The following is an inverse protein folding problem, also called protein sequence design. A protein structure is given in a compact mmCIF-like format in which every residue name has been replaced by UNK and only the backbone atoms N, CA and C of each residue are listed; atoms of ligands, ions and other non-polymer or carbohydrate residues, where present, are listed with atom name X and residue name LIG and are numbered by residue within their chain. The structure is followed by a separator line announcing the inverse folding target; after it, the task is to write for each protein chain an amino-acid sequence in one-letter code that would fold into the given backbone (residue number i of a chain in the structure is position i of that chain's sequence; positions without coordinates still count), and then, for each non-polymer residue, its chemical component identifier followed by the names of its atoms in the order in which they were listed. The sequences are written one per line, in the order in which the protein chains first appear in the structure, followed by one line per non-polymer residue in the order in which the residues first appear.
data_IF_666069169966
#
_entry.id   IF_666069169966
#
_cell.length_a   1.000
_cell.length_b   1.000
_cell.length_c   1.000
_cell.angle_alpha   90.00
_cell.angle_beta   90.00
_cell.angle_gamma   90.00
#
_symmetry.space_group_name_H-M   'P 1'
#
loop_
_entity.id
_entity.type
_entity.pdbx_description
1 polymer ?
#
# COMPACT_ATOMS: atom_id res chain seq x y z
N UNK A 1 -3.35 -5.86 26.08
CA UNK A 1 -4.67 -5.77 25.14
C UNK A 1 -5.30 -5.42 25.98
N UNK A 2 -6.27 -4.28 26.27
CA UNK A 2 -7.73 -4.05 27.07
C UNK A 2 -8.91 -4.61 26.70
N UNK A 3 -9.01 -5.41 27.79
CA UNK A 3 -10.47 -6.14 27.49
C UNK A 3 -11.76 -5.40 27.56
N UNK A 4 -12.65 -5.12 26.64
CA UNK A 4 -14.08 -4.06 26.87
C UNK A 4 -14.63 -4.32 28.39
N UNK A 5 -14.88 -3.07 28.80
CA UNK A 5 -15.73 -2.90 30.31
C UNK A 5 -17.02 -3.91 30.61
N UNK A 6 -17.41 -4.42 29.50
CA UNK A 6 -18.71 -4.98 29.30
C UNK A 6 -18.50 -6.40 29.30
N UNK A 7 -17.41 -7.18 29.27
CA UNK A 7 -17.48 -8.61 28.89
C UNK A 7 -18.23 -9.28 29.91
N UNK A 8 -18.46 -8.64 31.09
CA UNK A 8 -19.44 -9.17 32.24
C UNK A 8 -20.85 -10.00 31.93
N UNK A 9 -21.64 -9.42 30.68
CA UNK A 9 -23.13 -9.66 30.49
C UNK A 9 -22.95 -10.72 29.07
N UNK A 10 -21.43 -11.27 28.99
CA UNK A 10 -22.22 -12.31 27.50
C UNK A 10 -21.76 -13.61 28.18
N UNK A 11 -22.53 -14.60 27.95
CA UNK A 11 -22.47 -15.64 28.20
C UNK A 11 -21.43 -16.59 27.66
N UNK A 12 -20.47 -16.55 27.52
CA UNK A 12 -19.50 -16.94 26.61
C UNK A 12 -17.90 -16.49 27.28
N UNK A 13 -16.84 -17.35 27.74
CA UNK A 13 -15.48 -17.50 26.61
C UNK A 13 -14.51 -17.37 27.77
N UNK A 14 -14.30 -19.00 27.37
CA UNK A 14 -12.91 -19.07 27.37
C UNK A 14 -11.98 -19.40 25.69
N UNK A 15 -11.32 -17.73 26.12
CA UNK A 15 -10.53 -17.30 24.63
C UNK A 15 -9.02 -18.27 25.15
N UNK A 16 -8.64 -18.78 23.85
CA UNK A 16 -7.50 -19.46 24.18
C UNK A 16 -6.53 -18.58 22.59
N UNK A 17 -5.95 -17.55 23.27
CA UNK A 17 -4.87 -16.92 22.88
C UNK A 17 -3.82 -17.99 22.31
N UNK A 18 -3.66 -17.53 20.75
CA UNK A 18 -2.59 -18.46 20.01
C UNK A 18 -1.32 -17.74 19.94
N UNK A 19 -0.52 -18.00 21.73
CA UNK A 19 0.67 -17.13 20.89
C UNK A 19 1.82 -18.24 20.20
N UNK A 20 1.73 -17.95 19.44
CA UNK A 20 2.73 -18.39 17.98
C UNK A 20 4.37 -18.43 18.56
N UNK A 21 4.51 -18.97 19.11
CA UNK A 21 6.37 -19.24 19.57
C UNK A 21 6.54 -20.05 18.48
N UNK A 22 6.81 -19.61 17.75
CA UNK A 22 7.24 -20.85 16.86
C UNK A 22 8.79 -20.86 17.20
N UNK A 23 9.03 -21.72 18.39
CA UNK A 23 10.54 -22.31 19.11
C UNK A 23 11.08 -22.64 17.77
N UNK A 24 12.35 -22.02 17.29
CA UNK A 24 13.36 -22.61 16.70
C UNK A 24 14.72 -22.87 17.32
N UNK A 25 15.86 -23.29 17.52
CA UNK A 25 16.64 -23.62 18.56
C UNK A 25 17.53 -22.03 18.39
N UNK A 26 17.25 -21.35 17.43
CA UNK A 26 17.66 -19.83 17.89
C UNK A 26 16.41 -18.78 17.45
N UNK A 27 16.35 -18.01 18.59
CA UNK A 27 15.04 -17.21 19.03
C UNK A 27 15.54 -16.10 17.28
N UNK A 28 14.91 -16.82 16.24
CA UNK A 28 14.70 -16.11 15.20
C UNK A 28 14.18 -14.34 14.49
N UNK A 29 14.32 -13.47 14.47
CA UNK A 29 13.81 -12.02 14.68
C UNK A 29 13.13 -12.34 13.94
N UNK A 30 11.69 -11.67 13.67
CA UNK A 30 10.89 -11.62 13.03
C UNK A 30 11.00 -11.30 11.52
N UNK A 31 12.23 -10.56 11.55
CA UNK A 31 12.94 -10.14 9.94
C UNK A 31 13.34 -11.44 9.13
N UNK A 32 14.03 -12.90 9.92
CA UNK A 32 14.48 -13.85 9.88
C UNK A 32 13.20 -14.47 8.74
N UNK A 33 11.88 -14.18 9.42
CA UNK A 33 10.98 -14.87 8.58
C UNK A 33 10.57 -14.08 7.33
N UNK A 34 11.02 -12.86 6.88
CA UNK A 34 10.55 -12.16 5.93
C UNK A 34 11.33 -12.06 4.76
N UNK A 35 11.75 -12.16 4.20
CA UNK A 35 12.31 -11.79 2.79
C UNK A 35 12.11 -11.20 1.91
N UNK A 36 11.66 -10.77 2.40
CA UNK A 36 10.67 -9.82 0.66
C UNK A 36 11.42 -8.60 0.65
N UNK A 37 11.46 -8.29 0.08
CA UNK A 37 11.66 -6.66 -0.15
C UNK A 37 10.67 -5.73 -1.32
N UNK A 38 10.60 -4.65 -0.25
CA UNK A 38 9.90 -3.44 -0.63
C UNK A 38 9.82 -3.75 -2.56
N UNK A 39 9.57 -3.11 -3.42
CA UNK A 39 9.36 -2.92 -5.00
C UNK A 39 9.10 -1.22 -4.64
N UNK A 40 9.50 -0.65 -5.51
CA UNK A 40 9.46 0.88 -6.50
C UNK A 40 9.34 0.31 -7.87
N UNK A 41 8.38 2.04 -8.10
CA UNK A 41 7.77 2.04 -9.89
C UNK A 41 8.34 3.77 -9.83
N UNK A 42 8.66 3.84 -11.32
CA UNK A 42 9.61 4.92 -11.49
C UNK A 42 8.29 5.74 -11.51
N UNK A 43 8.65 7.13 -11.24
CA UNK A 43 7.84 8.38 -11.46
C UNK A 43 6.87 8.46 -12.99
N UNK A 44 5.79 8.56 -12.72
CA UNK A 44 4.94 9.05 -14.29
C UNK A 44 3.78 10.41 -13.52
N UNK A 45 3.83 11.09 -15.00
CA UNK A 45 3.08 12.16 -15.16
C UNK A 45 1.72 12.36 -15.55
N UNK A 46 0.90 12.45 -14.92
CA UNK A 46 -0.99 12.46 -15.41
C UNK A 46 -0.66 13.99 -15.75
N UNK A 47 -0.90 14.31 -16.52
CA UNK A 47 -1.21 15.82 -16.94
C UNK A 47 -2.57 16.39 -17.28
N UNK A 48 -3.07 17.10 -17.19
CA UNK A 48 -4.03 18.09 -17.46
C UNK A 48 -3.88 19.65 -17.86
N UNK A 49 -4.17 20.15 -19.11
CA UNK A 49 -3.66 21.19 -19.96
C UNK A 49 -4.60 21.85 -20.00
N UNK A 50 -4.35 23.22 -19.97
CA UNK A 50 -5.42 24.27 -20.10
C UNK A 50 -4.72 25.13 -21.32
N UNK A 51 -5.79 25.87 -22.32
CA UNK A 51 -5.00 26.41 -23.54
C UNK A 51 -5.43 27.51 -22.77
N UNK A 52 -5.08 28.63 -23.55
CA UNK A 52 -5.47 29.68 -23.84
C UNK A 52 -6.53 30.12 -24.21
N UNK A 53 -6.92 29.28 -24.91
CA UNK A 53 -8.30 29.75 -26.05
C UNK A 53 -9.20 29.16 -25.09
N UNK A 54 -9.59 28.52 -24.36
CA UNK A 54 -10.25 27.88 -23.09
C UNK A 54 -10.60 28.54 -21.79
N UNK A 55 -11.25 29.54 -21.66
CA UNK A 55 -11.31 30.08 -20.66
C UNK A 55 -10.53 31.03 -20.19
N UNK A 56 -9.54 31.78 -20.77
CA UNK A 56 -8.35 32.39 -20.63
C UNK A 56 -7.08 30.86 -19.58
N UNK A 57 -7.06 30.32 -20.18
CA UNK A 57 -6.25 28.85 -19.71
C UNK A 57 -7.22 29.04 -17.90
N UNK A 58 -7.94 28.72 -17.95
CA UNK A 58 -8.63 29.12 -16.42
C UNK A 58 -8.00 30.33 -15.06
N UNK A 59 -7.36 31.16 -15.68
CA UNK A 59 -6.90 32.42 -15.06
C UNK A 59 -8.26 33.24 -14.43
N UNK A 60 -8.54 33.49 -13.05
CA UNK A 60 -9.57 34.06 -12.80
C UNK A 60 -9.23 35.40 -12.38
N UNK A 61 -8.31 35.87 -12.41
CA UNK A 61 -7.83 37.13 -11.84
C UNK A 61 -6.21 38.03 -12.70
N UNK A 62 -6.47 39.03 -12.90
CA UNK A 62 -5.21 40.06 -13.44
C UNK A 62 -5.58 41.48 -12.34
N UNK A 63 -3.91 41.37 -12.21
CA UNK A 63 -4.22 42.33 -11.16
C UNK A 63 -4.37 43.70 -12.41
N UNK A 64 -4.11 45.21 -10.81
CA UNK A 64 -4.27 46.35 -11.93
C UNK A 64 -3.09 46.58 -12.95
N UNK A 65 -1.94 46.39 -12.63
CA UNK A 65 -0.42 45.71 -13.06
C UNK A 65 -0.14 45.29 -14.91
N UNK A 66 -1.56 44.82 -15.03
CA UNK A 66 -1.64 43.99 -16.25
C UNK A 66 -2.75 44.31 -17.15
N UNK A 67 -2.30 44.72 -17.95
CA UNK A 67 -3.02 45.83 -19.41
C UNK A 67 -3.19 44.20 -20.54
N UNK A 68 -4.03 45.45 -21.30
CA UNK A 68 -4.33 44.87 -22.94
C UNK A 68 -4.53 42.90 -22.99
N UNK A 69 -4.72 42.53 -22.14
CA UNK A 69 -5.18 41.38 -21.79
C UNK A 69 -6.25 40.79 -22.95
N UNK A 70 -5.94 39.68 -23.74
CA UNK A 70 -6.22 39.41 -24.95
C UNK A 70 -6.35 37.72 -25.26
N UNK A 71 -6.68 37.52 -26.11
CA UNK A 71 -6.23 36.20 -27.02
C UNK A 71 -5.56 36.60 -28.09
N UNK A 72 -4.71 36.06 -28.50
CA UNK A 72 -4.06 36.61 -29.78
C UNK A 72 -3.22 34.92 -30.08
N UNK A 73 -4.38 34.07 -31.42
CA UNK A 73 -3.62 33.13 -31.85
C UNK A 73 -4.19 32.06 -30.73
N UNK A 74 -3.14 31.04 -30.71
CA UNK A 74 -2.95 30.28 -29.43
C UNK A 74 -2.65 30.67 -27.78
N UNK A 75 -2.47 31.73 -27.71
CA UNK A 75 -1.73 32.36 -26.61
C UNK A 75 -2.65 33.08 -25.85
N UNK A 76 -2.80 33.56 -24.53
CA UNK A 76 -2.88 34.69 -23.70
C UNK A 76 -2.07 35.62 -23.98
N UNK A 77 -1.71 36.88 -24.18
CA UNK A 77 -1.23 38.01 -24.01
C UNK A 77 -1.63 39.18 -23.32
N UNK A 78 -0.85 39.28 -22.63
CA UNK A 78 -0.69 40.51 -21.54
C UNK A 78 0.36 41.81 -21.88
N UNK A 79 0.17 42.98 -21.28
CA UNK A 79 1.60 43.70 -20.81
C UNK A 79 1.68 43.95 -19.17
N UNK A 80 2.57 43.61 -18.79
CA UNK A 80 3.01 44.47 -17.45
C UNK A 80 3.19 46.03 -17.60
N UNK A 81 2.83 46.64 -17.04
CA UNK A 81 2.10 48.02 -16.27
C UNK A 81 3.22 48.56 -15.59
N UNK A 82 4.10 47.81 -14.15
CA UNK A 82 4.53 47.98 -13.27
C UNK A 82 5.87 47.05 -13.24
N UNK A 83 6.50 47.02 -12.20
CA UNK A 83 7.88 46.02 -12.31
C UNK A 83 7.27 44.89 -11.32
N UNK A 84 6.06 45.25 -11.33
CA UNK A 84 5.17 43.80 -10.55
C UNK A 84 4.09 43.76 -11.12
N UNK A 85 3.10 42.49 -11.21
CA UNK A 85 2.45 42.46 -11.80
C UNK A 85 1.60 40.43 -10.99
N UNK A 86 0.63 40.20 -10.72
CA UNK A 86 -0.18 39.12 -10.56
C UNK A 86 -1.16 38.59 -10.88
N UNK A 87 -1.08 37.35 -11.30
CA UNK A 87 -2.24 36.53 -12.42
C UNK A 87 -3.09 35.68 -10.90
N UNK A 88 -4.05 35.42 -10.72
CA UNK A 88 -4.84 34.49 -10.12
C UNK A 88 -5.02 32.94 -11.39
N UNK A 89 -4.80 31.77 -10.68
CA UNK A 89 -5.70 30.96 -11.39
C UNK A 89 -6.37 29.82 -10.33
N UNK A 90 -7.68 29.06 -11.00
CA UNK A 90 -8.59 28.36 -10.60
C UNK A 90 -9.17 29.46 -9.24
N UNK A 91 -9.04 28.92 -7.69
CA UNK A 91 -9.89 29.38 -6.90
C UNK A 91 -9.48 30.29 -6.23
N UNK A 92 -8.42 31.18 -6.77
CA UNK A 92 -7.80 32.53 -6.41
C UNK A 92 -8.56 33.29 -6.04
N UNK A 93 -8.42 34.35 -4.51
CA UNK A 93 -9.70 34.72 -3.65
C UNK A 93 -11.13 33.74 -3.96
N UNK A 94 -11.19 33.19 -3.62
CA UNK A 94 -12.70 32.45 -3.61
C UNK A 94 -13.68 32.31 -4.95
N UNK A 95 -12.77 33.06 -6.23
CA UNK A 95 -13.68 33.32 -7.18
C UNK A 95 -13.84 32.43 -8.60
N UNK A 96 -13.13 31.14 -7.87
CA UNK A 96 -14.12 30.01 -8.67
C UNK A 96 -15.18 29.19 -7.82
N UNK A 97 -16.47 29.08 -8.76
CA UNK A 97 -17.41 28.18 -8.74
C UNK A 97 -17.30 26.77 -7.96
N UNK A 98 -17.57 26.15 -7.01
CA UNK A 98 -17.64 24.63 -6.51
C UNK A 98 -17.90 23.39 -7.53
N UNK A 99 -18.83 23.69 -8.69
CA UNK A 99 -18.83 22.87 -9.82
C UNK A 99 -17.86 23.14 -10.60
N UNK A 100 -17.35 24.33 -10.55
CA UNK A 100 -16.09 24.35 -11.51
C UNK A 100 -14.51 24.13 -11.10
N UNK A 101 -14.79 23.85 -10.18
CA UNK A 101 -13.20 23.44 -9.69
C UNK A 101 -13.14 21.75 -9.81
N UNK A 102 -12.16 21.77 -11.06
CA UNK A 102 -11.44 20.15 -11.55
C UNK A 102 -11.32 19.81 -10.59
N UNK A 103 -10.90 18.79 -10.47
CA UNK A 103 -11.41 16.83 -9.59
C UNK A 103 -9.67 16.28 -9.51
N UNK A 104 -8.79 17.29 -10.15
CA UNK A 104 -7.56 17.48 -10.38
C UNK A 104 -6.89 17.44 -8.90
N UNK A 105 -7.59 17.85 -7.48
CA UNK A 105 -7.28 18.07 -6.78
C UNK A 105 -7.35 17.31 -5.35
N UNK A 106 -6.96 15.77 -5.32
CA UNK A 106 -6.88 14.72 -4.28
C UNK A 106 -5.48 14.74 -3.77
N UNK A 107 -4.52 15.43 -3.96
CA UNK A 107 -2.98 15.26 -3.85
C UNK A 107 -1.90 16.63 -3.79
N UNK A 108 -1.04 16.61 -3.89
CA UNK A 108 0.09 17.06 -4.44
C UNK A 108 0.28 17.70 -6.06
N UNK A 109 0.36 18.62 -6.40
CA UNK A 109 0.39 18.67 -7.70
C UNK A 109 1.67 19.81 -7.85
N UNK A 110 2.43 19.75 -9.19
CA UNK A 110 3.25 20.57 -10.03
C UNK A 110 2.39 21.57 -10.88
N UNK A 111 2.52 22.55 -11.25
CA UNK A 111 2.40 23.77 -12.58
C UNK A 111 3.41 23.59 -13.08
N UNK A 112 3.10 24.02 -14.80
CA UNK A 112 4.22 24.24 -15.69
C UNK A 112 3.15 25.30 -16.31
N UNK A 113 4.22 26.22 -16.48
CA UNK A 113 3.06 27.71 -17.32
C UNK A 113 3.96 27.30 -19.33
N UNK A 114 3.94 27.47 -19.95
CA UNK A 114 4.31 27.52 -21.48
C UNK A 114 4.53 29.25 -21.62
N UNK A 115 5.20 29.80 -21.68
CA UNK A 115 5.56 31.09 -22.05
C UNK A 115 6.55 32.17 -22.53
N UNK A 116 6.10 33.09 -22.98
CA UNK A 116 7.38 33.68 -23.06
C UNK A 116 6.81 35.35 -23.09
N UNK A 117 7.88 35.99 -23.19
CA UNK A 117 7.99 37.52 -22.57
C UNK A 117 9.20 38.47 -23.60
N UNK A 118 8.24 39.56 -24.13
CA UNK A 118 9.35 40.63 -25.32
C UNK A 118 10.93 40.97 -24.37
N UNK A 119 10.95 41.07 -23.12
CA UNK A 119 11.97 41.33 -23.00
C UNK A 119 13.18 40.30 -22.82
N UNK A 120 14.80 41.32 -23.45
CA UNK A 120 16.37 40.60 -23.45
C UNK A 120 16.46 40.21 -21.83
N UNK A 121 15.82 41.07 -20.96
CA UNK A 121 16.25 40.58 -19.24
C UNK A 121 15.30 39.57 -19.29
N UNK A 122 15.81 38.99 -17.62
CA UNK A 122 15.22 37.72 -17.34
C UNK A 122 13.87 38.51 -16.17
N UNK A 123 13.05 37.49 -16.53
CA UNK A 123 11.73 37.76 -15.27
C UNK A 123 11.72 37.31 -14.26
N UNK A 124 11.50 37.43 -13.29
CA UNK A 124 11.73 36.54 -12.18
C UNK A 124 10.16 35.88 -11.76
N UNK A 125 10.00 34.74 -11.83
CA UNK A 125 8.51 34.68 -11.31
C UNK A 125 8.62 33.93 -9.78
N UNK A 126 7.29 33.90 -9.42
CA UNK A 126 6.96 33.81 -7.59
C UNK A 126 5.48 32.75 -7.44
N UNK A 127 5.41 31.42 -7.61
CA UNK A 127 4.09 31.12 -7.62
C UNK A 127 3.60 30.44 -6.40
N UNK A 128 2.72 30.94 -5.68
CA UNK A 128 2.10 30.48 -4.45
C UNK A 128 0.41 29.63 -4.68
N UNK A 129 0.91 28.60 -4.21
CA UNK A 129 -0.92 28.05 -3.89
C UNK A 129 -1.99 28.88 -2.93
N UNK A 130 -2.82 27.92 -3.17
CA UNK A 130 -4.11 28.82 -2.40
C UNK A 130 -5.15 27.52 -2.13
N UNK A 131 -5.84 27.44 -0.71
CA UNK A 131 -6.84 26.85 -0.47
C UNK A 131 -8.01 27.62 0.04
N UNK A 132 -9.09 27.14 -0.53
CA UNK A 132 -10.89 27.67 -0.21
C UNK A 132 -10.24 29.48 -0.03
N UNK A 133 -9.80 29.48 -1.17
CA UNK A 133 -9.56 31.33 -1.26
C UNK A 133 -8.36 31.63 -0.34
N UNK A 134 -7.90 31.18 0.05
CA UNK A 134 -7.14 31.89 0.84
C UNK A 134 -5.19 31.28 0.70
N UNK A 135 -4.36 32.02 0.84
CA UNK A 135 -3.02 31.41 0.53
C UNK A 135 -2.73 30.74 1.07
N UNK A 136 -1.85 29.23 1.13
CA UNK A 136 -1.65 28.68 1.85
C UNK A 136 -0.19 28.83 2.63
N UNK A 137 -0.30 28.67 4.26
CA UNK A 137 0.41 29.24 5.54
C UNK A 137 1.55 27.79 5.47
N UNK A 138 2.43 27.92 6.13
CA UNK A 138 3.15 26.68 6.23
C UNK A 138 1.97 26.57 7.53
N UNK A 139 2.07 25.16 8.14
CA UNK A 139 1.92 24.36 9.17
C UNK A 139 3.27 24.89 10.59
N UNK A 140 2.79 25.36 11.97
CA UNK A 140 3.23 26.05 13.00
C UNK A 140 4.91 25.42 12.59
N UNK A 141 5.78 27.08 12.36
CA UNK A 141 7.03 26.49 12.46
C UNK A 141 7.82 26.02 10.81
N UNK A 142 7.28 26.05 9.95
CA UNK A 142 7.66 26.26 8.63
C UNK A 142 8.41 27.71 8.45
N UNK A 143 8.71 28.07 7.17
CA UNK A 143 8.79 29.25 6.59
C UNK A 143 7.68 29.80 6.36
N UNK A 144 7.16 30.86 6.61
CA UNK A 144 6.08 31.72 6.10
C UNK A 144 5.77 31.82 4.51
N UNK A 145 7.42 31.65 3.83
CA UNK A 145 6.47 30.93 2.41
C UNK A 145 6.94 30.37 1.31
N UNK A 146 6.16 29.56 1.12
CA UNK A 146 6.24 28.31 0.47
C UNK A 146 5.90 28.78 -1.01
N UNK A 147 6.45 29.55 -1.57
CA UNK A 147 6.20 29.96 -2.89
C UNK A 147 7.26 29.83 -3.28
N UNK A 148 7.06 29.07 -4.78
CA UNK A 148 8.01 28.16 -5.78
C UNK A 148 8.46 29.54 -6.45
N UNK A 149 10.01 29.72 -6.62
CA UNK A 149 10.42 31.02 -7.75
C UNK A 149 11.19 29.97 -8.89
N UNK A 150 10.60 30.48 -10.07
CA UNK A 150 11.38 30.30 -11.29
C UNK A 150 11.85 31.34 -12.16
N UNK A 151 12.45 31.71 -13.04
CA UNK A 151 12.33 32.74 -14.33
C UNK A 151 12.18 32.18 -15.45
N UNK A 152 12.12 33.20 -16.05
CA UNK A 152 11.92 33.28 -17.94
C UNK A 152 13.10 33.61 -18.24
N UNK A 153 14.14 33.72 -19.13
CA UNK A 153 14.82 33.97 -20.04
C UNK A 153 15.11 34.05 -21.44
N UNK A 154 15.45 35.11 -22.32
CA UNK A 154 15.20 35.35 -23.72
C UNK A 154 13.90 35.17 -23.81
N UNK A 155 13.70 35.28 -25.32
CA UNK A 155 11.94 36.11 -25.60
C UNK A 155 11.30 34.82 -26.48
N UNK A 156 11.98 33.57 -26.45
CA UNK A 156 11.74 32.30 -26.91
C UNK A 156 10.84 31.37 -26.11
N UNK A 157 9.93 31.00 -26.33
CA UNK A 157 8.56 30.16 -25.91
C UNK A 157 9.42 28.99 -24.64
N UNK A 158 9.25 29.30 -23.25
CA UNK A 158 9.90 28.14 -22.58
C UNK A 158 8.60 27.66 -21.27
N UNK A 159 8.65 26.21 -21.37
CA UNK A 159 7.90 25.58 -19.90
C UNK A 159 8.76 26.30 -18.56
N UNK A 160 8.26 26.52 -18.09
CA UNK A 160 8.73 27.45 -16.78
C UNK A 160 7.46 26.27 -15.68
N UNK A 161 8.23 25.62 -14.84
CA UNK A 161 7.92 23.97 -13.76
C UNK A 161 7.91 25.07 -12.56
N UNK A 162 6.62 24.83 -12.02
CA UNK A 162 6.73 25.19 -10.15
C UNK A 162 6.86 24.02 -9.58
N UNK A 163 8.01 23.27 -8.89
CA UNK A 163 7.89 21.76 -8.75
C UNK A 163 7.83 21.88 -6.94
N UNK A 164 6.77 21.75 -6.12
CA UNK A 164 6.85 22.35 -4.89
C UNK A 164 8.60 21.27 -3.88
N UNK A 165 8.65 21.31 -3.32
CA UNK A 165 9.94 20.71 -2.76
C UNK A 165 9.21 19.54 -1.68
N UNK A 166 7.93 20.14 -0.95
CA UNK A 166 7.49 19.18 0.14
C UNK A 166 6.09 18.69 -0.43
N UNK A 167 5.69 17.66 -0.15
CA UNK A 167 4.26 17.17 -0.42
C UNK A 167 3.27 18.21 0.33
N UNK A 168 2.47 18.98 -0.34
CA UNK A 168 1.61 19.75 0.17
C UNK A 168 0.45 19.09 1.22
N UNK A 169 0.30 19.55 2.53
CA UNK A 169 -0.69 18.81 3.39
C UNK A 169 -2.03 18.89 3.61
N UNK A 170 -2.15 20.24 2.28
CA UNK A 170 -3.51 20.66 1.98
C UNK A 170 -3.68 21.08 0.34
N UNK A 171 -5.01 20.46 0.08
CA UNK A 171 -4.80 20.17 -1.55
C UNK A 171 -5.08 21.88 -2.16
N UNK A 172 -4.34 21.88 -2.88
CA UNK A 172 -4.30 23.43 -3.41
C UNK A 172 -6.15 23.35 -4.61
N UNK A 173 -6.62 24.63 -4.26
CA UNK A 173 -7.62 24.93 -5.37
C UNK A 173 -7.66 26.08 -6.19
N UNK A 174 -6.13 26.70 -5.68
CA UNK A 174 -5.57 27.58 -7.33
C UNK A 174 -4.28 27.54 -6.80
N UNK A 175 -4.00 28.82 -7.68
CA UNK A 175 -2.65 29.74 -7.31
C UNK A 175 -2.57 31.23 -7.83
N UNK A 176 -1.60 31.87 -7.53
CA UNK A 176 -1.24 33.38 -7.90
C UNK A 176 -0.04 32.82 -8.41
N UNK A 177 0.35 33.73 -9.74
CA UNK A 177 1.60 34.22 -10.48
C UNK A 177 2.09 35.09 -10.12
N UNK A 178 2.84 35.44 -9.66
CA UNK A 178 3.90 37.05 -9.47
C UNK A 178 5.16 37.06 -10.18
N UNK A 179 4.91 37.80 -11.15
CA UNK A 179 5.47 38.38 -12.14
C UNK A 179 6.43 39.75 -11.83
N UNK A 180 8.03 39.46 -11.34
CA UNK A 180 8.57 40.65 -11.35
C UNK A 180 9.88 41.41 -12.61
N UNK A 181 9.66 42.29 -13.64
CA UNK A 181 10.00 42.08 -14.63
C UNK A 181 10.59 43.76 -15.16
N UNK A 182 10.81 43.72 -16.62
CA UNK A 182 10.70 44.98 -16.82
C UNK A 182 9.26 45.73 -17.08
N UNK A 183 8.88 47.04 -16.84
CA UNK A 183 7.90 47.58 -16.91
C UNK A 183 7.51 48.02 -18.66
N UNK A 184 5.96 47.59 -19.25
CA UNK A 184 6.19 47.87 -20.52
C UNK A 184 6.27 45.78 -21.10
N UNK A 185 7.01 45.55 -20.44
CA UNK A 185 7.42 44.03 -20.55
C UNK A 185 5.87 43.09 -21.32
N UNK A 186 5.68 42.80 -22.52
CA UNK A 186 4.83 41.76 -22.56
C UNK A 186 4.78 40.23 -22.83
N UNK A 187 3.86 39.53 -21.91
CA UNK A 187 4.00 38.73 -21.50
C UNK A 187 3.18 37.86 -23.14
N UNK A 188 3.01 36.36 -23.14
CA UNK A 188 1.89 35.50 -23.69
C UNK A 188 2.07 33.90 -22.65
N UNK A 189 1.00 33.53 -22.52
CA UNK A 189 0.71 32.41 -22.17
C UNK A 189 0.09 31.56 -23.45
N UNK A 190 0.66 30.36 -23.08
CA UNK A 190 0.07 29.51 -24.25
C UNK A 190 -0.76 28.50 -23.50
N UNK A 191 -0.46 27.75 -22.19
CA UNK A 191 -0.66 27.18 -21.80
C UNK A 191 -0.42 26.84 -20.22
N UNK A 192 -1.71 26.56 -19.41
CA UNK A 192 -1.12 25.84 -17.87
C UNK A 192 -0.80 24.55 -18.11
N UNK A 193 -0.46 24.00 -17.37
CA UNK A 193 -0.35 22.31 -16.87
C UNK A 193 -0.27 22.19 -16.12
N UNK A 194 -1.43 21.32 -15.29
CA UNK A 194 -1.43 20.75 -13.75
C UNK A 194 -0.90 19.20 -14.14
N UNK A 195 0.12 19.03 -13.33
CA UNK A 195 0.80 17.73 -13.61
C UNK A 195 0.66 17.23 -12.13
N UNK A 196 0.39 15.71 -11.98
CA UNK A 196 0.20 15.08 -11.30
C UNK A 196 1.46 13.83 -11.18
N UNK A 197 2.51 14.31 -10.03
CA UNK A 197 3.03 12.91 -9.75
C UNK A 197 2.45 11.59 -9.36
N UNK A 198 2.53 10.79 -10.65
CA UNK A 198 1.93 9.68 -10.00
C UNK A 198 3.05 8.58 -9.76
N UNK A 199 3.00 7.65 -9.26
CA UNK A 199 3.99 6.52 -9.35
C UNK A 199 2.70 5.40 -9.55
N UNK A 200 2.50 4.57 -10.29
CA UNK A 200 2.28 3.16 -10.54
C UNK A 200 2.23 2.03 -11.26
N UNK A 201 1.97 0.86 -10.96
CA UNK A 201 1.75 0.45 -12.58
C UNK A 201 1.62 -1.22 -12.25
N UNK A 202 2.16 -2.31 -12.77
CA UNK A 202 1.60 -3.36 -12.75
C UNK A 202 2.83 -4.18 -12.58
N UNK A 203 2.91 -4.78 -11.40
CA UNK A 203 4.30 -5.61 -11.29
C UNK A 203 3.82 -7.10 -11.43
N UNK A 204 4.48 -8.04 -11.94
CA UNK A 204 4.34 -9.53 -12.05
C UNK A 204 5.71 -10.67 -11.97
N UNK A 205 5.49 -11.44 -11.64
CA UNK A 205 6.31 -12.47 -11.44
C UNK A 205 5.47 -14.14 -11.31
N UNK A 206 6.29 -14.96 -12.25
CA UNK A 206 5.89 -16.19 -12.58
C UNK A 206 6.35 -16.68 -11.76
N UNK A 207 5.92 -18.32 -11.34
CA UNK A 207 6.73 -18.88 -10.98
C UNK A 207 6.02 -20.44 -10.49
N UNK A 208 6.66 -21.66 -10.20
CA UNK A 208 5.99 -22.94 -10.46
C UNK A 208 5.80 -23.74 -9.73
N UNK A 209 5.02 -24.00 -9.13
CA UNK A 209 5.08 -25.37 -8.35
C UNK A 209 4.80 -27.10 -9.05
N UNK A 210 5.41 -27.54 -8.39
CA UNK A 210 5.53 -29.31 -8.78
C UNK A 210 4.63 -29.81 -9.12
N UNK A 211 4.37 -30.67 -10.85
CA UNK A 211 4.07 -31.23 -11.43
C UNK A 211 2.79 -32.42 -10.77
N UNK A 212 1.58 -32.30 -10.62
CA UNK A 212 0.92 -32.75 -9.59
C UNK A 212 0.22 -31.89 -8.46
N UNK A 213 1.55 -31.24 -8.02
CA UNK A 213 1.22 -30.49 -6.59
C UNK A 213 -0.01 -30.62 -5.99
N UNK A 214 -0.89 -30.77 -4.90
CA UNK A 214 -1.44 -30.61 -4.38
C UNK A 214 -1.27 -29.53 -2.85
N UNK A 215 -2.09 -28.51 -2.78
CA UNK A 215 -1.82 -27.04 -2.33
C UNK A 215 -2.65 -27.58 -1.19
N UNK A 216 -1.88 -28.22 0.36
CA UNK A 216 -3.07 -28.20 1.36
C UNK A 216 -3.14 -26.70 2.17
N UNK A 217 -2.53 -25.77 1.81
CA UNK A 217 -2.51 -24.82 2.69
C UNK A 217 -1.68 -23.22 1.87
N UNK A 218 -2.05 -21.98 1.47
CA UNK A 218 -1.40 -21.24 1.21
C UNK A 218 -1.36 -20.07 2.17
N UNK A 219 -1.13 -19.22 1.72
CA UNK A 219 -1.00 -17.60 2.57
C UNK A 219 -0.21 -16.71 2.24
N UNK A 220 -0.10 -15.80 2.16
CA UNK A 220 0.54 -14.66 1.85
C UNK A 220 0.15 -13.68 2.98
N UNK A 221 1.18 -12.76 2.92
CA UNK A 221 1.42 -11.39 3.69
C UNK A 221 1.55 -10.75 2.58
N UNK A 222 0.50 -9.39 2.53
CA UNK A 222 0.49 -8.38 1.78
C UNK A 222 0.36 -7.13 2.18
N UNK A 223 1.60 -6.36 1.79
CA UNK A 223 1.30 -5.15 1.91
C UNK A 223 1.54 -4.10 0.78
N UNK A 224 0.63 -2.96 0.54
CA UNK A 224 0.59 -1.88 -0.44
C UNK A 224 0.11 -0.66 0.10
N UNK A 225 1.35 0.77 -0.04
CA UNK A 225 1.38 1.47 -0.19
C UNK A 225 0.65 2.17 -1.11
N UNK A 226 -0.76 2.55 -0.79
CA UNK A 226 -1.77 3.60 -1.91
C UNK A 226 -1.76 4.52 -1.26
N UNK A 227 -2.09 5.68 -1.59
CA UNK A 227 -2.24 6.83 -1.28
C UNK A 227 -3.92 7.21 -2.12
N UNK A 228 -4.74 6.19 -1.69
CA UNK A 228 -6.01 6.90 -2.61
C UNK A 228 -7.26 6.99 -1.17
N UNK A 229 -6.76 8.25 -0.83
CA UNK A 229 -7.83 9.25 0.27
C UNK A 229 -7.73 8.78 1.35
N UNK A 230 -6.77 9.03 2.69
CA UNK A 230 -7.66 9.47 3.79
C UNK A 230 -8.98 9.79 3.48
N UNK A 231 -9.98 9.24 4.43
CA UNK A 231 -11.12 8.81 4.36
C UNK A 231 -12.06 7.98 3.55
N UNK A 232 -11.53 7.70 2.31
CA UNK A 232 -11.98 6.93 1.53
C UNK A 232 -11.47 5.24 1.83
N UNK A 233 -12.20 4.15 2.08
CA UNK A 233 -11.70 3.42 3.15
C UNK A 233 -11.60 1.62 1.78
N UNK A 234 -11.24 1.98 1.15
CA UNK A 234 -10.59 1.18 0.07
C UNK A 234 -9.45 1.35 -0.36
N UNK A 235 -8.22 1.03 -0.25
CA UNK A 235 -6.79 0.83 -0.54
C UNK A 235 -7.29 0.02 -2.12
N UNK A 236 -6.80 0.72 -3.25
CA UNK A 236 -7.13 0.40 -4.36
C UNK A 236 -5.89 -0.48 -4.82
N UNK A 237 -4.91 -0.87 -4.16
CA UNK A 237 -4.00 -2.09 -4.87
C UNK A 237 -4.73 -3.44 -4.85
N UNK A 238 -4.37 -4.03 -5.83
CA UNK A 238 -5.39 -5.22 -6.51
C UNK A 238 -4.01 -6.38 -6.44
N UNK A 239 -4.42 -7.58 -5.91
CA UNK A 239 -3.66 -8.28 -5.99
C UNK A 239 -4.49 -9.65 -6.91
N UNK A 240 -3.29 -10.10 -7.64
CA UNK A 240 -3.59 -11.46 -8.80
C UNK A 240 -3.21 -12.08 -9.02
N UNK A 241 -3.86 -13.55 -8.60
CA UNK A 241 -2.61 -15.10 -8.84
C UNK A 241 -3.88 -15.91 -9.67
N UNK A 242 -2.98 -15.49 -10.82
CA UNK A 242 -3.42 -16.49 -12.40
C UNK A 242 -4.91 -15.86 -13.21
N UNK A 243 -4.58 -14.23 -13.40
CA UNK A 243 -5.35 -13.38 -13.36
C UNK A 243 -6.90 -13.52 -12.52
N UNK A 244 -6.77 -14.29 -11.61
CA UNK A 244 -7.88 -13.92 -10.57
C UNK A 244 -7.75 -13.24 -9.58
N UNK A 245 -8.35 -11.79 -9.50
CA UNK A 245 -8.64 -10.95 -8.04
C UNK A 245 -8.49 -11.46 -6.92
N UNK A 246 -7.70 -11.53 -6.38
CA UNK A 246 -7.70 -11.68 -4.94
C UNK A 246 -8.32 -10.98 -3.95
N UNK A 247 -9.44 -11.69 -3.36
CA UNK A 247 -10.37 -10.89 -2.46
C UNK A 247 -9.91 -10.28 -0.48
N UNK A 248 -9.62 -9.15 -0.67
CA UNK A 248 -8.83 -8.63 0.24
C UNK A 248 -9.45 -7.54 0.66
N UNK A 249 -9.27 -7.40 2.06
CA UNK A 249 -10.18 -6.24 2.58
C UNK A 249 -8.74 -4.59 2.77
N UNK A 250 -8.02 -5.25 2.63
CA UNK A 250 -6.52 -4.54 2.21
C UNK A 250 -5.65 -3.91 3.95
N UNK A 251 -4.92 -3.37 3.68
CA UNK A 251 -4.23 -3.17 5.05
C UNK A 251 -4.31 -2.26 5.69
N UNK A 252 -4.88 -2.08 7.34
CA UNK A 252 -5.31 -0.94 7.78
C UNK A 252 -4.45 0.45 8.13
N UNK A 253 -3.52 -0.11 7.52
CA UNK A 253 -2.60 1.15 7.66
C UNK A 253 -1.45 0.80 6.07
N UNK A 254 -1.28 2.10 5.73
CA UNK A 254 0.30 2.10 4.49
C UNK A 254 1.15 1.83 4.58
N UNK A 255 1.68 0.89 5.73
CA UNK A 255 3.00 0.20 6.35
C UNK A 255 2.44 -0.94 7.11
N UNK A 256 1.26 -1.43 6.89
CA UNK A 256 0.98 -2.45 7.21
C UNK A 256 1.08 -3.82 6.45
N UNK A 257 0.93 -4.90 6.77
CA UNK A 257 0.93 -5.69 5.91
C UNK A 257 -0.52 -6.94 6.57
N UNK A 258 -1.39 -7.80 5.64
CA UNK A 258 -2.37 -8.45 5.85
C UNK A 258 -2.52 -9.78 4.90
N UNK A 259 -2.58 -10.99 5.97
CA UNK A 259 -2.42 -12.36 5.82
C UNK A 259 -3.99 -12.15 4.59
N UNK A 260 -3.62 -13.21 3.66
CA UNK A 260 -4.56 -13.28 2.90
C UNK A 260 -4.47 -15.18 2.04
N UNK A 261 -5.31 -15.67 2.25
CA UNK A 261 -5.42 -16.99 1.49
C UNK A 261 -5.48 -17.22 0.15
N UNK A 262 -4.44 -17.70 -0.36
CA UNK A 262 -4.17 -17.66 -2.09
C UNK A 262 -4.39 -18.98 -2.13
N UNK A 263 -4.58 -20.01 -1.46
CA UNK A 263 -4.67 -21.62 -1.79
C UNK A 263 -5.78 -21.43 -2.74
N UNK A 264 -7.08 -21.00 -3.00
CA UNK A 264 -7.73 -21.41 -4.00
C UNK A 264 -7.66 -20.89 -5.17
N UNK A 265 -6.42 -20.21 -5.10
CA UNK A 265 -5.96 -19.44 -6.75
C UNK A 265 -5.22 -20.09 -7.47
N UNK A 266 -4.17 -20.62 -6.49
CA UNK A 266 -3.06 -21.95 -6.87
C UNK A 266 -3.45 -22.78 -7.89
N UNK A 267 -2.78 -23.34 -8.56
CA UNK A 267 -2.50 -24.54 -9.77
C UNK A 267 -1.44 -25.56 -9.71
N UNK A 268 -1.08 -26.98 -10.07
CA UNK A 268 -0.21 -27.18 -10.43
C UNK A 268 0.70 -26.50 -11.87
N UNK A 269 1.93 -26.80 -11.45
CA UNK A 269 2.44 -26.14 -12.68
C UNK A 269 2.54 -24.44 -12.93
N UNK A 270 2.98 -24.02 -13.73
CA UNK A 270 2.93 -22.56 -13.89
C UNK A 270 1.36 -22.05 -13.25
N UNK A 271 2.58 -20.54 -12.54
CA UNK A 271 1.25 -19.93 -11.51
C UNK A 271 1.72 -18.22 -11.88
N UNK A 272 0.65 -17.54 -11.78
CA UNK A 272 1.79 -15.88 -11.85
C UNK A 272 0.75 -15.25 -10.77
N UNK A 273 1.65 -14.43 -9.81
CA UNK A 273 0.97 -13.57 -9.12
C UNK A 273 1.67 -11.83 -9.72
N UNK A 274 0.32 -11.04 -9.82
CA UNK A 274 0.31 -9.99 -10.34
C UNK A 274 -0.46 -8.93 -9.65
N UNK A 275 0.81 -7.83 -8.80
CA UNK A 275 0.13 -7.11 -8.27
C UNK A 275 0.08 -5.60 -9.18
N UNK A 276 -1.35 -4.80 -8.76
CA UNK A 276 -1.26 -3.36 -9.83
C UNK A 276 -1.35 -2.70 -7.91
N UNK A 277 -0.75 -1.29 -7.98
CA UNK A 277 -0.17 -0.22 -7.06
C UNK A 277 -0.07 0.61 -7.07
N UNK A 278 -0.32 2.19 -6.71
CA UNK A 278 -0.39 3.31 -7.45
C UNK A 278 -0.12 4.14 -6.05
N UNK A 279 0.58 5.21 -6.35
CA UNK A 279 1.03 6.13 -5.56
C UNK A 279 0.95 7.44 -6.08
N UNK A 280 0.71 8.46 -5.51
CA UNK A 280 0.57 9.93 -5.82
C UNK A 280 1.20 10.44 -4.84
N UNK A 281 2.20 11.44 -5.36
CA UNK A 281 2.91 12.25 -4.56
C UNK A 281 4.62 11.94 -4.95
N UNK A 282 5.92 12.46 -3.53
CA UNK A 282 6.77 12.00 -4.37
C UNK A 282 7.39 10.47 -3.48
N UNK A 283 6.38 9.93 -2.18
CA UNK A 283 7.25 9.10 -2.26
C UNK A 283 6.42 7.39 -3.40
N UNK A 284 7.56 6.44 -3.30
CA UNK A 284 7.29 5.26 -3.88
C UNK A 284 6.42 4.41 -3.61
N UNK A 285 5.06 3.66 -4.16
CA UNK A 285 4.56 2.82 -3.66
C UNK A 285 5.50 1.92 -2.99
N UNK A 286 4.51 1.35 -1.91
CA UNK A 286 5.53 0.21 -1.30
C UNK A 286 4.43 -0.68 -1.94
N UNK A 287 5.49 -2.03 -2.88
CA UNK A 287 4.74 -3.65 -3.02
C UNK A 287 5.37 -4.68 -2.24
N UNK A 288 4.88 -5.07 -1.09
CA UNK A 288 5.01 -6.49 -0.62
C UNK A 288 3.88 -7.32 -0.47
N UNK A 289 5.26 -8.63 -1.03
CA UNK A 289 4.36 -10.09 -0.74
C UNK A 289 5.29 -10.51 -0.72
N UNK A 290 5.18 -11.83 0.25
CA UNK A 290 5.53 -13.32 0.28
C UNK A 290 4.41 -14.09 0.56
N UNK A 291 4.32 -14.77 0.07
CA UNK A 291 4.19 -16.51 0.40
C UNK A 291 4.77 -17.52 1.55
N UNK A 292 3.98 -18.58 1.89
CA UNK A 292 3.99 -19.58 2.10
C UNK A 292 3.12 -20.41 1.64
N UNK A 293 3.75 -21.59 0.97
CA UNK A 293 2.35 -22.97 0.04
C UNK A 293 3.19 -23.79 0.78
N UNK A 294 2.70 -24.23 1.22
CA UNK A 294 2.33 -26.02 2.14
C UNK A 294 1.91 -27.17 1.27
N UNK A 295 2.54 -27.85 0.52
CA UNK A 295 1.72 -29.23 0.14
C UNK A 295 0.97 -30.06 0.94
N UNK A 296 0.81 -30.84 -0.11
CA UNK A 296 -0.09 -31.82 1.26
C UNK A 296 0.96 -33.10 1.33
N UNK A 297 2.48 -33.41 0.88
CA UNK A 297 3.32 -33.57 1.00
C UNK A 297 4.19 -33.64 2.04
N UNK A 298 3.56 -32.17 2.78
CA UNK A 298 3.82 -31.73 3.89
C UNK A 298 5.88 -30.50 3.49
N UNK A 299 5.84 -30.74 2.13
CA UNK A 299 6.89 -29.63 1.90
C UNK A 299 6.52 -28.21 1.93
N UNK A 300 7.16 -27.40 2.05
CA UNK A 300 7.28 -25.51 2.00
C UNK A 300 7.79 -24.84 1.13
N UNK A 301 7.05 -24.45 -0.01
CA UNK A 301 7.73 -23.27 -0.80
C UNK A 301 7.43 -22.10 -0.50
N UNK A 302 8.56 -21.16 -0.44
CA UNK A 302 8.43 -20.17 0.00
C UNK A 302 8.72 -18.86 -1.49
N UNK A 303 7.84 -18.03 -1.44
CA UNK A 303 8.31 -16.66 -2.24
C UNK A 303 7.72 -15.78 -1.77
N UNK A 304 8.58 -14.61 -2.41
CA UNK A 304 8.60 -13.28 -2.29
C UNK A 304 8.69 -12.30 -2.96
N UNK A 305 8.87 -10.93 -3.16
CA UNK A 305 8.94 -9.74 -3.70
C UNK A 305 10.56 -9.63 -3.49
N UNK A 306 11.10 -9.28 -5.12
CA UNK A 306 12.83 -9.21 -5.36
C UNK A 306 13.02 -8.33 -5.96
N UNK A 307 14.04 -8.05 -6.50
CA UNK A 307 13.84 -7.31 -7.96
C UNK A 307 14.38 -7.84 -9.15
N UNK A 308 13.55 -9.39 -8.83
CA UNK A 308 13.22 -10.07 -10.54
C UNK A 308 12.30 -9.75 -11.19
N UNK A 309 11.31 -9.67 -10.27
CA UNK A 309 10.05 -8.91 -10.52
C UNK A 309 10.02 -7.86 -11.58
N UNK A 310 9.17 -8.00 -12.41
CA UNK A 310 9.26 -7.14 -13.93
C UNK A 310 7.76 -6.23 -13.54
N UNK A 311 8.29 -5.24 -14.51
CA UNK A 311 6.76 -3.77 -13.99
C UNK A 311 6.70 -3.23 -15.24
N UNK A 312 5.36 -2.64 -15.26
CA UNK A 312 4.85 -2.03 -16.51
C UNK A 312 4.29 -0.60 -16.08
N UNK A 313 4.36 0.60 -16.50
CA UNK A 313 3.52 1.84 -16.13
C UNK A 313 2.33 1.52 -16.65
N UNK A 314 1.90 0.95 -17.56
CA UNK A 314 0.71 0.81 -18.30
C UNK A 314 0.21 -0.81 -18.15
N UNK A 315 -0.96 -0.63 -18.02
CA UNK A 315 -1.85 -2.40 -17.66
C UNK A 315 -1.51 -2.93 -19.42
N UNK A 316 -1.63 -4.10 -19.78
CA UNK A 316 -1.67 -5.08 -20.91
C UNK A 316 -2.29 -6.64 -20.46
N UNK A 317 -3.19 -6.44 -21.49
CA UNK A 317 -4.18 -7.40 -21.33
C UNK A 317 -3.38 -8.71 -20.83
N UNK A 318 -4.59 -9.48 -20.15
CA UNK A 318 -3.75 -11.07 -19.42
C UNK A 318 -2.52 -10.47 -18.88
N UNK A 319 -1.94 -9.55 -18.63
CA UNK A 319 -0.74 -9.43 -17.71
C UNK A 319 -0.63 -10.09 -16.27
N UNK A 320 -1.57 -10.17 -15.88
CA UNK A 320 -1.42 -11.15 -14.51
C UNK A 320 -1.69 -13.63 -14.98
N UNK A 321 -1.98 -13.68 -16.10
CA UNK A 321 -2.23 -14.95 -16.35
C UNK A 321 -0.39 -15.57 -16.16
N UNK A 322 -0.17 -16.68 -15.72
CA UNK A 322 0.99 -17.64 -16.51
C UNK A 322 1.15 -17.52 -18.36
N UNK A 323 2.50 -17.58 -18.92
CA UNK A 323 2.58 -17.65 -20.06
C UNK A 323 2.65 -16.38 -20.81
N UNK A 324 2.73 -14.71 -20.16
CA UNK A 324 2.24 -13.77 -20.97
C UNK A 324 3.61 -12.98 -20.69
N UNK A 325 3.93 -12.83 -22.05
CA UNK A 325 5.46 -12.36 -21.85
C UNK A 325 5.75 -10.80 -21.72
N UNK A 326 6.43 -10.81 -20.49
CA UNK A 326 6.96 -9.27 -19.90
C UNK A 326 8.64 -9.48 -20.36
N UNK A 327 8.98 -9.62 -22.09
CA UNK A 327 10.14 -9.19 -21.93
C UNK A 327 10.48 -7.69 -22.24
N UNK A 328 9.21 -6.84 -22.83
CA UNK A 328 9.12 -5.39 -22.84
C UNK A 328 9.34 -4.84 -21.43
N UNK A 329 8.70 -5.47 -20.00
CA UNK A 329 8.86 -4.80 -18.80
C UNK A 329 10.11 -4.82 -18.39
N UNK A 330 10.01 -3.52 -17.12
CA UNK A 330 11.38 -3.06 -16.68
C UNK A 330 11.44 -4.11 -15.40
N UNK A 331 12.31 -4.46 -14.83
CA UNK A 331 13.09 -5.20 -13.25
C UNK A 331 12.38 -4.01 -12.38
N UNK A 332 11.68 -4.67 -11.76
CA UNK A 332 10.91 -3.75 -10.37
C UNK A 332 13.03 -3.38 -9.42
N UNK A 333 12.49 -1.84 -8.99
CA UNK A 333 13.35 -1.39 -8.57
C UNK A 333 13.00 -1.46 -6.93
N UNK A 334 14.35 -1.79 -6.04
CA UNK A 334 14.22 -1.94 -4.33
C UNK A 334 14.01 -0.49 -4.03
N UNK A 335 12.72 -0.79 -3.37
CA UNK A 335 12.08 0.41 -2.66
C UNK A 335 12.61 0.91 -2.21
N UNK A 336 12.86 2.55 -1.31
CA UNK A 336 13.30 3.03 -0.36
C UNK A 336 12.59 3.31 0.67
N UNK A 337 11.53 2.70 1.10
CA UNK A 337 10.90 2.47 2.21
C UNK A 337 11.00 1.38 3.07
N UNK A 338 12.23 0.51 2.31
CA UNK A 338 12.73 -0.26 3.20
C UNK A 338 12.28 -1.05 4.79
N UNK A 339 12.42 -1.83 4.92
CA UNK A 339 12.06 -2.35 6.40
C UNK A 339 12.11 -1.72 7.76
N UNK A 340 11.94 -0.46 7.64
CA UNK A 340 12.12 0.71 8.49
C UNK A 340 10.65 1.08 9.34
N UNK A 341 10.04 0.97 8.09
CA UNK A 341 8.58 1.50 8.60
C UNK A 341 7.62 0.28 7.87
N UNK A 342 7.85 -1.04 7.69
CA UNK A 342 7.12 -1.84 7.72
C UNK A 342 6.75 -2.58 8.86
N UNK A 343 5.72 -2.04 9.43
CA UNK A 343 5.09 -3.13 10.60
C UNK A 343 4.73 -4.22 10.22
N UNK A 344 5.37 -5.03 9.58
CA UNK A 344 5.14 -6.47 9.23
C UNK A 344 3.75 -7.13 10.33
N UNK A 345 3.15 -7.03 9.93
CA UNK A 345 1.85 -7.56 10.53
C UNK A 345 1.55 -8.80 11.77
N UNK A 346 1.31 -9.29 12.23
CA UNK A 346 1.83 -10.18 13.43
C UNK A 346 2.10 -11.57 12.45
N UNK A 347 2.96 -12.31 12.88
CA UNK A 347 3.68 -13.48 12.04
C UNK A 347 2.26 -13.97 11.32
N UNK A 348 2.92 -14.18 9.68
CA UNK A 348 1.44 -14.64 9.13
C UNK A 348 1.01 -15.45 9.82
N UNK A 349 -0.38 -15.73 9.61
CA UNK A 349 -1.51 -16.17 11.31
C UNK A 349 -1.36 -17.40 11.47
N UNK A 350 -0.74 -18.26 10.56
CA UNK A 350 -0.97 -19.70 9.97
C UNK A 350 0.23 -20.57 8.94
N UNK A 351 1.45 -19.62 9.75
CA UNK A 351 2.97 -19.86 9.46
C UNK A 351 3.19 -21.62 9.93
N UNK A 352 3.89 -22.83 8.65
CA UNK A 352 4.22 -24.04 9.46
C UNK A 352 3.10 -24.98 8.60
N UNK A 353 3.16 -26.09 9.33
CA UNK A 353 2.77 -27.22 9.43
C UNK A 353 1.49 -27.70 9.94
N UNK A 354 0.96 -27.14 10.79
CA UNK A 354 0.08 -26.99 11.97
C UNK A 354 -1.22 -25.78 11.50
N UNK A 355 -2.43 -26.32 11.36
CA UNK A 355 -3.37 -25.78 11.45
C UNK A 355 -4.34 -26.05 12.47
N UNK A 356 -4.76 -25.16 13.46
CA UNK A 356 -5.45 -25.71 14.44
C UNK A 356 -7.32 -25.14 14.51
N UNK A 357 -8.00 -25.89 14.63
CA UNK A 357 -9.61 -26.20 14.49
C UNK A 357 -10.26 -26.10 16.05
N UNK A 358 -11.06 -25.40 15.89
CA UNK A 358 -12.62 -26.06 17.06
C UNK A 358 -12.93 -26.82 16.11
N UNK A 359 -13.45 -28.20 16.36
CA UNK A 359 -14.48 -28.70 15.89
C UNK A 359 -15.73 -28.83 16.32
N UNK A 360 -15.95 -27.37 17.10
CA UNK A 360 -17.76 -27.40 17.71
C UNK A 360 -17.73 -25.40 17.38
N UNK A 361 -17.13 -25.15 16.57
CA UNK A 361 -17.35 -23.53 16.51
C UNK A 361 -16.06 -23.28 15.33
N UNK A 362 -16.39 -22.59 14.70
CA UNK A 362 -15.71 -21.16 13.58
C UNK A 362 -14.37 -20.51 14.59
N UNK A 363 -14.25 -20.33 15.82
CA UNK A 363 -13.23 -19.62 16.66
C UNK A 363 -12.88 -20.63 17.89
N UNK A 364 -12.09 -19.94 18.15
CA UNK A 364 -11.13 -20.87 18.74
C UNK A 364 -11.61 -20.23 21.08
N UNK A 365 -13.16 -20.75 20.59
CA UNK A 365 -14.16 -19.89 21.59
C UNK A 365 -14.61 -21.40 22.46
N UNK A 366 -14.27 -21.41 23.40
CA UNK A 366 -15.12 -22.97 24.45
C UNK A 366 -16.08 -22.61 25.31
N UNK A 367 -17.19 -23.50 25.68
CA UNK A 367 -17.75 -23.65 26.78
C UNK A 367 -16.92 -23.88 28.07
N UNK A 368 -17.45 -23.12 29.24
CA UNK A 368 -16.36 -23.28 30.27
C UNK A 368 -17.31 -24.79 30.99
N UNK A 369 -18.46 -25.25 30.48
CA UNK A 369 -19.05 -26.51 31.13
C UNK A 369 -18.68 -27.27 29.67
N UNK A 370 -17.98 -27.23 29.57
CA UNK A 370 -17.80 -28.16 28.41
C UNK A 370 -15.87 -28.55 28.00
N UNK A 371 -15.54 -29.52 27.60
CA UNK A 371 -13.73 -30.06 27.46
C UNK A 371 -13.60 -28.99 26.42
N UNK A 372 -12.41 -28.47 26.57
CA UNK A 372 -11.95 -28.11 25.56
C UNK A 372 -11.34 -28.99 24.42
N UNK A 373 -11.54 -29.17 23.52
CA UNK A 373 -10.94 -29.82 22.55
C UNK A 373 -10.48 -29.08 21.38
N UNK A 374 -9.23 -29.42 20.69
CA UNK A 374 -8.85 -28.58 19.43
C UNK A 374 -8.32 -30.03 18.58
N UNK A 375 -8.61 -29.57 17.18
CA UNK A 375 -8.18 -30.23 16.47
C UNK A 375 -7.08 -29.55 15.37
N UNK A 376 -5.71 -30.59 15.86
CA UNK A 376 -4.33 -30.24 15.65
C UNK A 376 -4.28 -30.81 13.71
N UNK A 377 -4.16 -30.36 12.66
CA UNK A 377 -4.05 -30.74 11.24
C UNK A 377 -2.63 -30.19 10.65
N UNK A 378 -2.20 -31.37 10.51
CA UNK A 378 -0.87 -31.02 9.78
C UNK A 378 -1.00 -32.28 7.72
N UNK A 379 0.07 -31.85 7.08
CA UNK A 379 -0.30 -32.92 5.93
C UNK A 379 -0.10 -34.16 6.29
N UNK A 380 -0.92 -34.83 5.42
CA UNK A 380 -0.81 -36.32 5.29
C UNK A 380 0.15 -36.74 4.96
N UNK A 381 1.04 -35.89 3.91
CA UNK A 381 2.52 -36.63 3.59
C UNK A 381 3.46 -37.10 4.94
N UNK A 382 2.81 -36.27 6.05
CA UNK A 382 3.95 -36.75 6.59
C UNK A 382 3.95 -38.21 7.71
N UNK A 383 2.49 -39.16 6.97
CA UNK A 383 2.49 -39.99 7.86
C UNK A 383 3.19 -40.84 8.14
N UNK A 384 3.88 -40.91 6.67
CA UNK A 384 5.29 -41.88 6.98
C UNK A 384 6.73 -41.48 8.03
N UNK A 385 6.66 -40.12 8.12
CA UNK A 385 7.58 -39.97 9.59
C UNK A 385 6.96 -39.97 10.60
N UNK A 386 5.77 -40.88 11.16
CA UNK A 386 5.29 -40.92 11.83
C UNK A 386 5.09 -40.05 12.70
N UNK A 387 4.65 -38.60 12.33
CA UNK A 387 4.73 -37.15 13.81
C UNK A 387 4.26 -37.46 14.53
N UNK A 388 4.55 -36.64 15.90
CA UNK A 388 3.59 -36.42 16.92
C UNK A 388 3.10 -34.56 17.17
N UNK A 389 2.45 -34.38 18.08
CA UNK A 389 2.08 -33.28 18.45
C UNK A 389 2.52 -33.25 19.94
N UNK A 390 3.37 -32.29 20.42
CA UNK A 390 3.68 -32.06 22.02
C UNK A 390 2.14 -30.91 21.82
N UNK A 391 2.03 -30.82 23.27
CA UNK A 391 1.46 -29.34 23.52
C UNK A 391 1.24 -29.05 25.36
N UNK A 392 1.19 -28.23 24.72
CA UNK A 392 1.47 -27.05 26.58
C UNK A 392 0.33 -26.06 26.70
N UNK A 393 -0.28 -26.58 27.85
CA UNK A 393 -1.34 -25.50 27.96
C UNK A 393 -1.01 -24.59 29.19
N UNK A 394 -1.78 -23.28 29.15
CA UNK A 394 -1.17 -22.22 29.99
C UNK A 394 -2.19 -21.50 30.08
N UNK A 395 -2.22 -21.12 31.17
CA UNK A 395 -3.44 -19.68 31.64
C UNK A 395 -2.83 -18.28 31.88
N UNK A 396 -3.62 -17.63 31.38
CA UNK A 396 -2.89 -15.97 31.83
C UNK A 396 -3.86 -15.47 32.24
N UNK A 397 -3.15 -14.81 33.43
CA UNK A 397 -3.71 -13.69 34.13
C UNK A 397 -2.83 -12.34 34.68
N UNK A 398 -3.55 -11.52 34.83
CA UNK A 398 -3.04 -9.94 35.12
C UNK A 398 -1.07 -10.08 34.57
N UNK A 399 -1.09 -10.48 33.03
CA UNK A 399 0.04 -11.00 32.79
C UNK A 399 0.97 -11.72 32.86
N UNK A 400 0.58 -12.67 34.00
CA UNK A 400 1.48 -13.72 34.23
C UNK A 400 0.94 -15.49 33.78
N UNK A 401 2.02 -15.43 32.54
CA UNK A 401 1.49 -17.19 32.47
C UNK A 401 2.06 -18.38 33.48
N UNK A 402 0.94 -19.35 33.62
CA UNK A 402 0.91 -20.23 34.87
C UNK A 402 0.28 -21.43 33.65
N UNK A 403 1.79 -22.68 33.90
CA UNK A 403 1.24 -23.76 33.09
C UNK A 403 0.81 -24.44 33.71
N UNK A 404 -0.42 -25.45 32.96
CA UNK A 404 -1.29 -26.19 33.48
C UNK A 404 -1.55 -27.52 33.13
N UNK A 405 -0.93 -28.05 31.67
CA UNK A 405 -0.28 -29.18 31.22
C UNK A 405 0.10 -29.28 30.18
N UNK A 406 1.01 -30.38 29.95
CA UNK A 406 1.58 -30.88 28.67
C UNK A 406 1.47 -32.39 28.64
N UNK A 407 1.17 -32.50 27.06
CA UNK A 407 1.22 -34.41 26.33
C UNK A 407 1.80 -34.55 25.39
N UNK A 408 2.03 -35.47 24.72
CA UNK A 408 1.94 -35.49 23.10
C UNK A 408 0.53 -36.55 22.68
N UNK A 409 0.32 -35.86 22.08
CA UNK A 409 -0.37 -36.67 20.75
C UNK A 409 0.13 -37.42 19.94
N UNK A 410 0.07 -38.96 19.99
CA UNK A 410 0.98 -39.61 19.12
C UNK A 410 0.17 -40.43 17.98
N UNK A 411 -0.85 -40.56 18.21
CA UNK A 411 -2.08 -40.79 17.35
C UNK A 411 -2.74 -39.97 16.86
N UNK A 412 -3.44 -40.09 15.31
CA UNK A 412 -3.97 -39.35 14.62
C UNK A 412 -5.52 -39.73 13.45
N UNK A 413 -6.35 -39.58 13.29
CA UNK A 413 -7.08 -40.05 12.03
C UNK A 413 -6.73 -39.21 10.72
N UNK A 414 -7.34 -39.69 9.78
CA UNK A 414 -6.96 -39.43 8.47
C UNK A 414 -7.98 -38.24 8.27
N UNK A 415 -8.13 -36.88 7.36
CA UNK A 415 -8.73 -36.79 6.68
C UNK A 415 -8.64 -36.20 5.52
N UNK A 416 -9.10 -35.96 4.20
CA UNK A 416 -8.83 -36.27 3.00
C UNK A 416 -7.23 -35.96 2.58
N UNK A 417 -7.00 -35.00 3.24
CA UNK A 417 -5.54 -34.02 3.14
C UNK A 417 -4.45 -34.13 3.92
N UNK A 418 -5.57 -34.49 5.43
CA UNK A 418 -4.24 -33.99 6.47
C UNK A 418 -4.56 -35.24 7.52
N UNK A 419 -3.33 -35.27 8.55
CA UNK A 419 -3.67 -36.14 9.06
C UNK A 419 -3.97 -35.35 11.25
N UNK A 420 -5.01 -35.83 11.66
CA UNK A 420 -5.80 -35.05 12.39
C UNK A 420 -5.37 -35.69 14.14
N UNK A 421 -4.70 -34.52 15.09
CA UNK A 421 -5.00 -35.08 16.39
C UNK A 421 -5.40 -34.35 16.97
N UNK A 422 -6.60 -35.00 17.57
CA UNK A 422 -7.87 -34.50 18.49
C UNK A 422 -7.09 -34.35 20.09
N UNK A 423 -6.91 -33.08 20.50
CA UNK A 423 -6.23 -32.95 21.78
C UNK A 423 -7.58 -32.43 22.66
N UNK A 424 -7.44 -33.21 23.89
CA UNK A 424 -8.62 -32.95 24.55
C UNK A 424 -8.11 -32.38 26.09
N UNK A 425 -8.40 -31.07 26.09
CA UNK A 425 -7.52 -30.02 27.13
C UNK A 425 -8.29 -29.72 28.45
N UNK A 426 -9.28 -30.72 28.34
CA UNK A 426 -10.34 -31.07 29.38
C UNK A 426 -10.88 -29.89 29.73
N UNK A 427 -12.16 -29.92 30.59
CA UNK A 427 -13.05 -28.98 31.48
C UNK A 427 -11.84 -27.71 31.75
N UNK A 428 -12.32 -26.36 31.13
CA UNK A 428 -11.71 -24.85 31.37
C UNK A 428 -12.33 -24.30 31.76
N UNK A 429 -12.08 -23.43 33.33
CA UNK A 429 -12.56 -22.36 34.11
C UNK A 429 -12.65 -20.93 32.66
N UNK A 430 -13.35 -20.25 33.13
CA UNK A 430 -13.73 -18.95 32.84
C UNK A 430 -12.05 -18.15 32.57
N UNK A 431 -11.30 -17.93 31.27
CA UNK A 431 -10.51 -17.73 31.17
C UNK A 431 -9.42 -17.06 30.46
N UNK A 432 -8.24 -16.83 30.17
CA UNK A 432 -7.33 -16.70 28.78
C UNK A 432 -6.37 -17.92 28.77
N UNK A 433 -6.15 -18.77 27.61
CA UNK A 433 -5.15 -19.27 27.58
C UNK A 433 -4.36 -19.21 26.74
N UNK A 434 -3.42 -19.87 26.63
CA UNK A 434 -2.06 -20.16 25.71
C UNK A 434 -2.25 -21.81 25.35
N UNK A 435 -1.72 -21.95 24.20
CA UNK A 435 -1.43 -23.81 24.04
C UNK A 435 -0.21 -23.22 22.95
N UNK A 436 0.96 -24.18 23.51
CA UNK A 436 1.91 -24.19 22.42
C UNK A 436 1.69 -25.49 22.03
N UNK A 437 2.10 -24.95 20.39
CA UNK A 437 2.42 -26.71 19.71
C UNK A 437 3.69 -26.77 19.06
N UNK A 438 4.36 -28.18 19.40
CA UNK A 438 5.56 -28.47 18.33
C UNK A 438 5.14 -29.86 17.74
N UNK A 439 5.12 -29.81 16.42
CA UNK A 439 5.52 -31.03 15.59
C UNK A 439 6.90 -31.62 15.38
N UNK A 440 7.09 -32.43 15.48
CA UNK A 440 8.27 -33.70 15.64
C UNK A 440 7.80 -34.48 14.97
N UNK A 441 9.02 -35.24 14.25
CA UNK A 441 9.24 -36.49 13.77
C UNK A 441 10.18 -37.24 14.15
N UNK A 442 10.53 -38.33 15.05
CA UNK A 442 11.47 -38.48 15.71
C UNK A 442 11.68 -37.47 16.86
N UNK A 443 13.56 -37.20 16.75
CA UNK A 443 14.02 -35.93 17.60
C UNK A 443 13.81 -34.22 16.95
N UNK A 444 13.63 -34.87 15.63
CA UNK A 444 13.71 -33.61 14.64
C UNK A 444 12.32 -32.69 14.89
N UNK A 445 12.28 -31.57 15.34
CA UNK A 445 10.99 -30.45 15.39
C UNK A 445 10.92 -30.25 13.51
N UNK A 446 9.70 -30.25 13.04
CA UNK A 446 9.17 -30.17 11.92
C UNK A 446 9.15 -28.85 11.22
#
# INVERSE_FOLDING_TARGET
MNLPKNAAKWPILAVLLISGRVAFAADPSVRDYFSAQALSFGQQHREKVFLAQDKNAGFTFFSPEVADVKAEGNALSFRVTAKKATLGWGNYMGKQPVAERPDLWAETNWVSLRMKHSSTKPTALRLQFWVDGQREKAKRGGPEDLAIQAEMKGTDWQDVAFQPKRPQLVIPDGFEVEMEGEEGNRIQIESVKVIQPVRQGYVRKEFELPAGAKVWKAVAEVGSGNDVVWYSSRIQSELHVNGKKVARRGSPHIYQTSGVDIAPYLKPGKNCIGFYGSRIGSYDPFIYFQAKIVLTTGEVLTWATDTSWRWSPGEAAGWSQPGFDDRAWKEAAKGSVGDTYLNLGDIPAHQGLIELRNPVGARLVFKDTQPVVLEVRVPEGLAGQRPVVDYALARVEKAKVSPLASAQAATFTKDAASLVYALNLGPQPRGVYTVELKLKAGDNVL
#
